data_IF_903141421978
#
_entry.id   IF_903141421978
#
_cell.length_a   1.000
_cell.length_b   1.000
_cell.length_c   1.000
_cell.angle_alpha   90.00
_cell.angle_beta   90.00
_cell.angle_gamma   90.00
#
_symmetry.space_group_name_H-M   'P 1'
#
loop_
_entity.id
_entity.type
_entity.pdbx_description
1 polymer ?
#
# COMPACT_ATOMS: atom_id res chain seq x y z
N UNK A 1 6.93 -4.29 -6.72
CA UNK A 1 7.34 -3.56 -8.41
C UNK A 1 7.85 -3.06 -8.53
N UNK A 2 8.88 -3.56 -9.52
CA UNK A 2 10.66 -2.93 -10.27
C UNK A 2 9.51 -1.37 -10.82
N UNK A 3 10.43 -0.49 -10.37
CA UNK A 3 10.07 0.94 -11.25
C UNK A 3 11.42 1.33 -11.66
N UNK A 4 10.89 1.72 -12.62
CA UNK A 4 12.20 2.32 -13.42
C UNK A 4 12.31 3.67 -13.92
N UNK A 5 13.48 4.73 -13.65
CA UNK A 5 13.33 6.08 -13.69
C UNK A 5 13.18 6.48 -15.24
N UNK A 6 11.93 6.98 -15.77
CA UNK A 6 12.33 7.74 -17.34
C UNK A 6 13.33 9.08 -16.99
N UNK A 7 14.04 8.96 -16.12
CA UNK A 7 14.73 10.45 -16.49
C UNK A 7 14.50 11.90 -16.70
N UNK A 8 13.33 11.98 -16.03
CA UNK A 8 12.26 13.18 -15.98
C UNK A 8 11.73 12.98 -14.42
N UNK A 9 11.45 14.47 -14.01
CA UNK A 9 10.94 15.10 -12.71
C UNK A 9 9.37 15.14 -13.00
N UNK A 10 8.68 15.07 -12.06
CA UNK A 10 6.96 15.34 -12.08
C UNK A 10 6.40 16.11 -10.97
N UNK A 11 5.60 16.79 -10.63
CA UNK A 11 5.05 17.34 -9.40
C UNK A 11 4.16 16.79 -8.65
N UNK A 12 4.45 16.00 -7.52
CA UNK A 12 3.94 15.24 -6.80
C UNK A 12 1.94 15.88 -6.56
N UNK A 13 1.14 15.05 -6.58
CA UNK A 13 -0.01 15.84 -6.41
C UNK A 13 -0.50 16.34 -4.92
N UNK A 14 -0.39 14.84 -3.98
CA UNK A 14 -0.68 15.24 -2.72
C UNK A 14 0.34 16.13 -1.78
N UNK A 15 1.64 15.92 -2.02
CA UNK A 15 2.96 17.01 -1.49
C UNK A 15 2.88 18.34 -2.02
N UNK A 16 2.89 18.13 -3.24
CA UNK A 16 3.62 19.27 -4.24
C UNK A 16 4.76 19.29 -4.76
N UNK A 17 5.72 18.11 -3.89
CA UNK A 17 7.21 18.14 -4.64
C UNK A 17 7.61 17.35 -5.04
N UNK A 18 9.16 18.14 -5.92
CA UNK A 18 9.36 17.31 -7.09
C UNK A 18 9.63 15.78 -6.86
N UNK A 19 9.43 14.89 -8.13
CA UNK A 19 9.74 13.55 -7.57
C UNK A 19 10.42 12.94 -9.07
N UNK A 20 10.90 12.12 -8.67
CA UNK A 20 11.23 11.44 -10.01
C UNK A 20 10.23 10.53 -10.76
N UNK A 21 10.23 10.69 -11.92
CA UNK A 21 8.97 10.37 -13.22
C UNK A 21 9.75 8.53 -12.96
N UNK A 22 8.51 7.57 -12.73
CA UNK A 22 9.11 6.10 -12.77
C UNK A 22 7.73 5.51 -13.86
N UNK A 23 8.49 4.58 -13.97
CA UNK A 23 7.08 3.50 -15.04
C UNK A 23 5.63 3.93 -14.48
N UNK A 24 5.76 3.73 -13.41
CA UNK A 24 4.09 3.64 -12.49
C UNK A 24 4.31 5.01 -12.07
N UNK A 25 4.92 5.95 -11.59
CA UNK A 25 4.44 7.14 -10.70
C UNK A 25 3.29 8.04 -11.49
N UNK A 26 3.36 7.91 -12.97
CA UNK A 26 1.87 8.72 -12.96
C UNK A 26 0.80 7.65 -12.40
N UNK A 27 1.00 6.64 -12.54
CA UNK A 27 -0.55 5.79 -11.96
C UNK A 27 -1.31 6.26 -10.28
N UNK A 28 0.25 5.99 -9.59
CA UNK A 28 0.13 6.71 -8.75
C UNK A 28 -0.71 8.39 -8.19
N UNK A 29 0.08 8.93 -9.50
CA UNK A 29 -0.38 10.15 -9.03
C UNK A 29 -1.93 10.27 -9.67
N UNK A 30 -2.64 9.77 -10.53
CA UNK A 30 -3.66 9.43 -11.12
C UNK A 30 -4.65 8.55 -9.79
N UNK A 31 -4.48 7.80 -8.96
CA UNK A 31 -5.12 7.12 -8.12
C UNK A 31 -4.70 7.98 -7.22
N UNK A 32 -4.02 9.06 -6.78
CA UNK A 32 -4.53 10.18 -5.69
C UNK A 32 -5.38 10.79 -6.21
N UNK A 33 -5.13 11.84 -7.31
CA UNK A 33 -6.48 12.52 -7.94
C UNK A 33 -7.79 11.83 -7.68
N UNK A 34 -7.89 10.53 -8.39
CA UNK A 34 -9.61 9.77 -7.97
C UNK A 34 -10.01 9.72 -6.62
N UNK A 35 -8.75 9.79 -5.75
CA UNK A 35 -9.34 9.91 -4.41
C UNK A 35 -9.39 10.75 -3.91
N UNK A 36 -8.89 12.41 -3.83
CA UNK A 36 -9.02 13.55 -3.89
C UNK A 36 -10.30 14.15 -4.37
N UNK A 37 -10.21 14.01 -5.69
CA UNK A 37 -11.50 14.74 -6.59
C UNK A 37 -12.63 13.79 -6.64
N UNK A 38 -12.64 12.37 -6.61
CA UNK A 38 -13.50 11.95 -6.70
C UNK A 38 -14.21 10.91 -5.48
N UNK A 39 -13.54 10.64 -4.83
CA UNK A 39 -13.65 10.00 -3.81
C UNK A 39 -13.69 10.57 -2.24
N UNK A 40 -13.59 12.10 -2.21
CA UNK A 40 -13.43 13.07 -0.98
C UNK A 40 -12.51 13.24 0.09
N UNK A 41 -11.28 12.30 -0.20
CA UNK A 41 -10.07 11.93 0.41
C UNK A 41 -9.58 14.13 0.45
N UNK A 42 -9.50 14.03 1.64
CA UNK A 42 -8.60 15.67 1.90
C UNK A 42 -6.78 14.88 1.81
N UNK A 43 -6.12 16.16 0.93
CA UNK A 43 -4.77 15.60 0.29
C UNK A 43 -4.09 15.49 1.83
N UNK A 44 -4.48 16.63 2.98
CA UNK A 44 -3.83 16.27 3.94
C UNK A 44 -3.92 15.01 4.92
N UNK A 45 -4.88 13.56 4.45
CA UNK A 45 -5.07 13.20 5.36
C UNK A 45 -4.32 11.90 3.94
N UNK A 46 -3.81 12.04 2.85
CA UNK A 46 -3.25 11.21 2.31
C UNK A 46 -1.58 11.17 2.32
N UNK A 47 -1.10 10.25 2.32
CA UNK A 47 0.46 10.13 2.60
C UNK A 47 1.08 9.01 1.42
N UNK A 48 2.13 9.67 0.31
CA UNK A 48 2.13 9.05 -0.27
C UNK A 48 3.76 7.74 -0.29
N UNK A 49 3.73 6.63 -1.03
CA UNK A 49 5.26 6.19 -0.97
C UNK A 49 6.11 5.92 0.42
N UNK A 50 4.67 5.22 1.41
CA UNK A 50 5.22 4.82 2.60
C UNK A 50 5.83 3.20 2.64
N UNK A 51 6.63 3.12 3.65
CA UNK A 51 7.66 1.89 3.56
C UNK A 51 7.11 1.07 4.83
N UNK A 52 6.55 -0.31 4.40
CA UNK A 52 6.35 -1.02 5.65
C UNK A 52 7.14 -1.89 6.03
N UNK A 53 8.19 -1.24 6.96
CA UNK A 53 9.54 -2.33 7.52
C UNK A 53 9.10 -3.14 8.32
N UNK A 54 9.56 -4.44 8.20
CA UNK A 54 9.38 -5.69 9.00
C UNK A 54 11.00 -6.32 8.63
N UNK A 55 11.60 -7.09 9.79
CA UNK A 55 12.22 -8.00 9.84
C UNK A 55 12.03 -9.72 9.57
N UNK A 56 13.29 -10.30 8.73
CA UNK A 56 13.08 -11.50 8.49
C UNK A 56 14.62 -12.32 7.92
N UNK A 57 14.44 -13.26 8.44
CA UNK A 57 15.96 -14.14 8.08
C UNK A 57 16.83 -13.48 8.64
N UNK A 58 16.72 -12.60 9.35
CA UNK A 58 17.73 -11.96 10.16
C UNK A 58 18.47 -10.87 9.77
N UNK A 59 17.28 -10.16 8.54
CA UNK A 59 17.55 -9.29 7.72
C UNK A 59 16.39 -7.81 7.83
N UNK A 60 16.61 -6.55 7.78
CA UNK A 60 15.52 -5.84 7.57
C UNK A 60 15.00 -5.37 6.27
N UNK A 61 13.72 -5.50 5.70
CA UNK A 61 13.42 -5.75 4.48
C UNK A 61 12.27 -4.39 4.18
N UNK A 62 11.56 -3.77 3.11
CA UNK A 62 10.83 -3.06 3.52
C UNK A 62 9.86 -3.03 2.02
N UNK A 63 8.36 -3.07 1.91
CA UNK A 63 7.27 -2.76 1.10
C UNK A 63 7.23 -1.45 1.00
N UNK A 64 7.09 -0.92 -0.02
CA UNK A 64 6.46 0.90 -0.35
C UNK A 64 4.94 0.21 -0.71
N UNK A 65 4.07 1.09 0.22
CA UNK A 65 2.69 1.00 -0.25
C UNK A 65 2.68 2.31 -0.68
N UNK A 66 1.86 2.22 -2.13
CA UNK A 66 1.82 3.54 -2.98
C UNK A 66 1.11 4.67 -2.25
N UNK A 67 0.10 4.68 -1.94
CA UNK A 67 -1.01 5.67 -0.54
C UNK A 67 -1.30 5.12 0.31
N UNK A 68 -1.34 5.79 1.65
CA UNK A 68 -1.95 5.30 2.67
C UNK A 68 -3.08 6.94 3.06
N UNK A 69 -4.17 6.32 3.50
CA UNK A 69 -5.07 7.36 3.97
C UNK A 69 -5.39 7.22 5.95
N UNK A 70 -5.29 8.19 6.26
CA UNK A 70 -5.28 8.72 7.80
C UNK A 70 -6.82 9.34 7.63
N UNK A 71 -7.50 8.99 9.39
CA UNK A 71 -8.02 9.15 9.89
C UNK A 71 -8.01 10.97 10.72
N UNK A 72 -9.11 11.75 10.95
CA UNK A 72 -8.52 13.04 11.93
C UNK A 72 -7.48 12.67 12.91
N UNK A 73 -7.19 11.75 13.61
CA UNK A 73 -6.34 11.41 14.65
C UNK A 73 -4.93 10.84 14.25
N UNK A 74 -4.61 10.44 12.78
CA UNK A 74 -3.48 10.46 12.09
C UNK A 74 -3.11 8.77 11.85
N UNK A 75 -4.58 7.95 11.89
CA UNK A 75 -4.37 6.76 12.27
C UNK A 75 -4.63 6.33 10.70
N UNK A 76 -3.23 5.62 10.30
CA UNK A 76 -4.06 4.93 8.85
C UNK A 76 -5.20 3.63 9.14
N UNK A 77 -6.07 4.38 7.90
CA UNK A 77 -6.95 3.13 7.66
C UNK A 77 -7.31 2.81 6.59
N UNK A 78 -6.67 2.99 5.55
CA UNK A 78 -6.53 2.40 4.32
C UNK A 78 -5.13 2.33 3.80
N UNK A 79 -4.62 1.59 3.21
CA UNK A 79 -3.50 1.04 1.99
C UNK A 79 -3.86 1.16 0.34
N UNK A 80 -3.41 1.67 -0.15
CA UNK A 80 -3.81 1.92 -1.67
C UNK A 80 -2.63 1.40 -2.43
N UNK A 81 -2.41 -0.22 -2.43
CA UNK A 81 -1.28 -0.61 -3.71
C UNK A 81 -1.92 -0.42 -5.18
N UNK A 82 -1.32 -0.23 -5.80
CA UNK A 82 -1.46 0.13 -7.19
C UNK A 82 -0.33 -1.30 -7.98
N UNK A 83 -1.15 -2.29 -8.79
CA UNK A 83 -0.59 -3.08 -9.59
C UNK A 83 -0.28 -2.79 -11.33
N UNK A 84 0.69 -3.92 -11.59
CA UNK A 84 0.91 -3.90 -12.96
C UNK A 84 0.63 -5.22 -12.99
N UNK A 85 -0.74 -5.71 -13.33
CA UNK A 85 -1.20 -7.16 -13.56
C UNK A 85 -2.49 -7.18 -13.16
N UNK A 86 -2.84 -8.65 -12.26
CA UNK A 86 -4.50 -8.89 -11.87
C UNK A 86 -4.16 -8.40 -10.55
N UNK A 87 -5.50 -7.55 -10.28
CA UNK A 87 -5.22 -7.13 -8.42
C UNK A 87 -5.46 -8.41 -7.33
N UNK A 88 -5.82 -9.30 -8.10
CA UNK A 88 -6.31 -10.92 -7.39
C UNK A 88 -4.85 -11.51 -7.03
N UNK A 89 -3.71 -11.23 -7.76
CA UNK A 89 -2.46 -11.65 -7.49
C UNK A 89 -1.83 -11.34 -6.03
N UNK A 90 -2.41 -9.97 -6.13
CA UNK A 90 -1.09 -8.95 -4.91
C UNK A 90 -2.20 -9.14 -3.29
N UNK A 91 -3.46 -9.80 -3.39
CA UNK A 91 -4.26 -10.17 -2.15
C UNK A 91 -3.74 -10.16 -1.27
N UNK A 92 -2.64 -11.57 -1.10
CA UNK A 92 -2.08 -12.41 0.26
C UNK A 92 -0.77 -11.32 0.50
N UNK A 93 0.04 -10.36 -0.45
CA UNK A 93 0.98 -9.34 -0.01
C UNK A 93 0.44 -8.56 0.44
N UNK A 94 -0.73 -8.06 -0.02
CA UNK A 94 -1.43 -6.95 0.79
C UNK A 94 -1.86 -6.96 2.16
N UNK A 95 -2.56 -8.03 2.51
CA UNK A 95 -3.10 -8.46 3.46
C UNK A 95 -1.71 -8.29 4.28
N UNK A 96 -0.51 -8.67 3.91
CA UNK A 96 0.35 -9.10 5.02
C UNK A 96 1.22 -7.91 5.40
N UNK A 97 1.18 -6.87 4.29
CA UNK A 97 2.04 -5.75 4.59
C UNK A 97 0.82 -4.75 5.46
N UNK A 98 -0.61 -4.59 4.94
CA UNK A 98 -1.25 -3.65 5.99
C UNK A 98 -0.77 -4.72 7.71
N UNK A 99 -1.15 -6.08 8.14
CA UNK A 99 -1.29 -6.45 9.05
C UNK A 99 0.22 -6.39 10.06
N UNK A 100 1.45 -6.35 9.19
CA UNK A 100 3.19 -6.00 9.92
C UNK A 100 2.82 -4.43 10.38
N UNK A 101 2.61 -3.32 9.55
CA UNK A 101 2.48 -2.25 9.76
C UNK A 101 3.09 -1.79 11.18
N UNK A 102 4.69 -1.51 11.38
CA UNK A 102 4.85 -0.93 12.75
C UNK A 102 4.60 0.63 13.24
N UNK A 103 3.52 0.82 12.73
CA UNK A 103 2.45 2.20 13.46
C UNK A 103 0.98 1.60 13.80
N UNK A 104 0.71 0.92 13.73
CA UNK A 104 -0.50 -0.11 14.20
C UNK A 104 -0.72 -0.62 12.54
N UNK A 105 -1.43 -1.85 12.81
CA UNK A 105 -2.17 -2.70 11.69
C UNK A 105 -3.40 -1.67 11.14
N UNK A 106 -3.09 -1.78 9.62
CA UNK A 106 -4.04 -1.02 8.97
C UNK A 106 -5.42 -1.62 8.42
N UNK A 107 -6.27 -1.18 8.88
CA UNK A 107 -7.73 -2.52 8.66
C UNK A 107 -8.58 -2.21 7.52
N UNK A 108 -7.88 -1.15 6.36
CA UNK A 108 -8.33 -1.54 5.04
C UNK A 108 -7.12 -1.60 4.51
N UNK A 109 -7.25 -2.41 2.79
CA UNK A 109 -6.25 -2.63 1.93
C UNK A 109 -7.03 -2.47 0.49
N UNK A 110 -6.84 -1.81 -0.22
CA UNK A 110 -7.00 -1.60 -1.72
C UNK A 110 -6.37 -1.79 -2.90
N UNK A 111 -6.36 -2.90 -3.51
CA UNK A 111 -5.51 -2.92 -4.74
C UNK A 111 -6.14 -2.52 -6.16
N UNK A 112 -5.37 -1.95 -7.33
CA UNK A 112 -5.71 -1.66 -8.05
C UNK A 112 -5.00 -2.14 -9.23
N UNK A 113 -4.96 -2.03 -10.50
CA UNK A 113 -4.21 -1.74 -11.34
C UNK A 113 -5.13 -0.57 -12.19
N UNK A 114 -6.03 -0.16 -11.90
CA UNK A 114 -6.58 1.15 -12.52
C UNK A 114 -7.43 0.97 -13.44
N UNK A 115 -7.92 -0.42 -13.32
CA UNK A 115 -9.65 -1.04 -14.20
C UNK A 115 -10.00 -1.53 -13.39
N UNK A 116 -9.34 -2.73 -12.65
CA UNK A 116 -10.07 -3.04 -11.60
C UNK A 116 -9.43 -2.60 -10.44
N UNK A 117 -10.53 -2.90 -8.73
CA UNK A 117 -10.08 -2.79 -8.08
C UNK A 117 -10.49 -3.59 -6.94
N UNK A 118 -9.66 -4.43 -5.73
CA UNK A 118 -10.31 -5.09 -4.95
C UNK A 118 -10.09 -4.75 -3.40
N UNK A 119 -11.37 -4.46 -2.75
CA UNK A 119 -11.61 -3.57 -1.25
C UNK A 119 -11.53 -4.78 0.02
N UNK A 120 -10.09 -4.88 0.56
CA UNK A 120 -10.26 -6.32 1.52
C UNK A 120 -9.90 -5.51 3.21
N UNK A 121 -11.01 -6.56 3.77
CA UNK A 121 -10.96 -6.44 4.80
C UNK A 121 -9.74 -7.21 5.71
N UNK A 122 -9.10 -6.51 6.27
CA UNK A 122 -7.28 -6.85 6.77
C UNK A 122 -7.72 -8.00 8.39
N UNK A 123 -8.32 -7.54 9.04
CA UNK A 123 -8.37 -8.60 9.87
C UNK A 123 -9.30 -9.93 9.51
N UNK A 124 -10.17 -10.13 8.74
CA UNK A 124 -10.82 -11.25 7.89
C UNK A 124 -10.09 -12.11 7.01
N UNK A 125 -9.42 -11.24 6.44
CA UNK A 125 -8.73 -11.12 4.82
C UNK A 125 -9.53 -11.44 3.72
N UNK A 126 -11.03 -11.15 3.92
CA UNK A 126 -12.45 -11.43 3.15
C UNK A 126 -12.46 -9.67 1.96
N UNK A 127 -12.52 -10.22 0.74
CA UNK A 127 -12.99 -9.22 -0.06
C UNK A 127 -14.27 -8.43 0.42
N UNK A 128 -14.50 -7.06 0.40
CA UNK A 128 -15.83 -6.82 1.11
C UNK A 128 -16.06 -5.74 -0.38
N UNK A 129 -15.05 -5.19 -1.70
CA UNK A 129 -15.70 -4.85 -2.74
C UNK A 129 -15.00 -5.37 -3.86
N UNK A 130 -15.49 -5.21 -5.33
CA UNK A 130 -14.71 -5.64 -6.16
C UNK A 130 -15.16 -4.30 -7.30
N UNK A 131 -14.32 -4.27 -8.37
CA UNK A 131 -14.49 -3.55 -9.35
C UNK A 131 -14.04 -1.82 -8.95
N UNK A 132 -13.97 -1.04 -9.70
CA UNK A 132 -13.85 0.20 -9.21
C UNK A 132 -14.58 0.92 -8.49
N UNK A 133 -15.92 0.63 -8.56
CA UNK A 133 -16.82 1.19 -7.66
C UNK A 133 -16.74 0.74 -6.04
N UNK A 134 -16.33 -0.34 -5.59
CA UNK A 134 -15.75 -1.07 -4.61
C UNK A 134 -14.79 -0.07 -3.81
N UNK A 135 -13.75 1.00 -4.26
CA UNK A 135 -13.32 2.45 -3.89
C UNK A 135 -13.42 2.93 -2.70
N UNK A 136 -13.51 3.44 -1.42
CA UNK A 136 -14.27 3.89 -0.74
C UNK A 136 -14.28 5.15 -0.42
N UNK A 137 -15.28 6.21 -0.28
CA UNK A 137 -15.38 7.41 -0.28
C UNK A 137 -14.31 7.46 1.29
N UNK A 138 -14.03 8.91 1.63
CA UNK A 138 -13.51 8.82 2.74
C UNK A 138 -14.32 9.09 3.87
N UNK A 139 -15.31 9.00 3.94
CA UNK A 139 -16.56 9.74 5.07
C UNK A 139 -17.25 8.50 5.23
N UNK A 140 -16.84 7.43 4.30
CA UNK A 140 -16.93 5.90 4.88
C UNK A 140 -15.96 4.92 5.26
N UNK A 141 -14.39 5.32 5.41
CA UNK A 141 -13.49 4.43 5.86
C UNK A 141 -13.99 3.90 7.48
N UNK A 142 -14.33 5.07 8.15
CA UNK A 142 -14.75 5.00 9.57
C UNK A 142 -15.59 4.03 10.05
N UNK A 143 -16.46 3.99 9.10
CA UNK A 143 -17.71 2.68 9.51
C UNK A 143 -16.97 1.25 8.62
N UNK A 144 -16.05 1.39 7.67
CA UNK A 144 -15.84 0.21 7.37
C UNK A 144 -14.33 -0.57 8.28
N UNK A 145 -13.68 0.44 8.48
CA UNK A 145 -12.00 0.33 9.00
C UNK A 145 -12.52 -0.10 10.89
N UNK A 146 -13.03 -1.59 10.94
CA UNK A 146 -12.96 -2.12 12.41
C UNK A 146 -11.82 -2.09 13.47
N UNK A 147 -11.60 -1.37 14.43
CA UNK A 147 -10.45 -1.20 15.16
C UNK A 147 -9.61 -2.34 15.24
N UNK A 148 -8.12 -2.54 14.80
CA UNK A 148 -7.93 -3.92 14.98
C UNK A 148 -6.12 -3.68 15.68
N UNK A 149 -6.18 -4.64 16.63
CA UNK A 149 -4.66 -4.45 17.38
C UNK A 149 -3.71 -5.55 16.56
N UNK A 150 -2.56 -5.42 16.86
CA UNK A 150 -1.69 -6.19 16.69
C UNK A 150 -1.82 -7.29 16.15
N UNK A 151 -1.35 -8.20 16.14
CA UNK A 151 -1.24 -10.13 15.78
C UNK A 151 -0.10 -10.04 16.87
N UNK A 152 -0.33 -11.49 17.77
CA UNK A 152 0.48 -11.97 18.21
C UNK A 152 1.59 -12.47 17.54
N UNK A 153 2.87 -12.32 18.64
CA UNK A 153 4.47 -12.16 17.74
C UNK A 153 4.49 -13.33 17.01
N UNK A 154 3.88 -14.69 17.30
CA UNK A 154 4.60 -16.07 16.13
C UNK A 154 3.56 -15.90 15.10
N UNK A 155 2.34 -15.08 15.14
CA UNK A 155 1.33 -14.79 13.76
C UNK A 155 1.82 -13.95 13.47
N UNK A 156 2.22 -12.49 14.01
CA UNK A 156 3.05 -11.42 13.21
C UNK A 156 4.43 -11.81 12.54
N UNK A 157 5.15 -12.80 12.79
CA UNK A 157 6.10 -13.31 12.44
C UNK A 157 6.13 -14.24 10.97
N UNK A 158 4.72 -14.96 11.45
CA UNK A 158 4.10 -15.36 9.66
C UNK A 158 4.07 -14.94 8.96
N UNK A 159 3.06 -13.68 8.86
CA UNK A 159 2.88 -12.53 8.20
C UNK A 159 3.79 -12.13 7.76
N UNK A 160 4.95 -11.85 8.42
CA UNK A 160 6.08 -11.28 8.46
C UNK A 160 6.88 -11.98 7.01
N UNK A 161 6.89 -13.42 6.94
CA UNK A 161 7.83 -14.37 6.28
C UNK A 161 6.60 -14.57 4.82
N UNK A 162 5.15 -14.05 5.18
CA UNK A 162 4.52 -14.31 3.65
C UNK A 162 4.75 -12.76 3.10
N UNK A 163 4.85 -11.61 3.66
CA UNK A 163 5.53 -10.79 3.00
C UNK A 163 6.69 -10.30 2.01
N UNK A 164 7.80 -11.09 3.44
CA UNK A 164 8.97 -11.29 2.42
C UNK A 164 8.91 -12.61 1.65
N UNK A 165 8.34 -13.43 1.26
CA UNK A 165 7.75 -14.39 0.41
C UNK A 165 7.65 -13.72 -1.48
N UNK A 166 6.59 -12.66 -0.81
CA UNK A 166 5.73 -11.92 -2.21
C UNK A 166 6.86 -10.55 -2.79
N UNK A 167 7.56 -10.16 -1.40
CA UNK A 167 8.25 -8.91 -1.80
C UNK A 167 9.60 -8.78 -2.21
N UNK A 168 10.28 -9.48 -1.80
CA UNK A 168 11.33 -10.07 -1.65
C UNK A 168 12.33 -11.14 -2.47
N UNK A 169 11.81 -12.13 -2.21
CA UNK A 169 11.94 -13.62 -1.89
C UNK A 169 11.88 -13.65 -3.89
N UNK A 170 10.82 -13.41 -4.56
CA UNK A 170 10.44 -13.44 -5.47
C UNK A 170 11.55 -12.31 -6.36
N UNK A 171 11.67 -11.12 -5.87
CA UNK A 171 12.69 -9.98 -6.79
C UNK A 171 13.98 -10.29 -6.68
N UNK A 172 14.77 -11.19 -5.97
CA UNK A 172 16.08 -11.83 -5.96
C UNK A 172 16.12 -12.37 -7.27
N UNK A 173 15.22 -13.19 -7.25
CA UNK A 173 15.17 -13.99 -9.39
C UNK A 173 15.82 -12.57 -9.90
N UNK A 174 14.69 -11.39 -10.09
CA UNK A 174 14.55 -10.65 -10.94
C UNK A 174 15.50 -9.69 -10.97
N UNK A 175 16.13 -8.97 -10.33
CA UNK A 175 17.48 -7.99 -9.81
C UNK A 175 18.45 -8.39 -8.84
N UNK A 176 18.95 -9.52 -8.45
CA UNK A 176 19.74 -10.02 -7.22
C UNK A 176 19.80 -8.97 -6.13
N UNK A 177 18.31 -8.24 -5.92
CA UNK A 177 18.43 -7.71 -4.52
C UNK A 177 18.57 -6.14 -4.48
N UNK A 178 19.44 -5.89 -5.66
CA UNK A 178 19.55 -4.21 -6.11
C UNK A 178 18.79 -3.18 -6.23
N UNK A 179 17.40 -3.64 -6.43
CA UNK A 179 15.95 -2.59 -5.49
C UNK A 179 15.86 -2.89 -4.28
N UNK A 180 16.25 -2.09 -3.65
CA UNK A 180 15.23 -2.02 -1.78
C UNK A 180 15.40 -0.59 -1.49
N UNK A 181 13.89 -0.28 -1.94
CA UNK A 181 13.07 0.78 -1.31
C UNK A 181 13.46 1.73 0.01
N UNK A 182 14.21 2.73 0.01
CA UNK A 182 14.17 3.20 1.33
C UNK A 182 13.19 3.58 1.63
N UNK A 183 12.51 3.52 2.65
CA UNK A 183 11.17 4.42 3.54
C UNK A 183 11.92 5.54 3.30
N UNK A 184 11.12 7.03 3.38
CA UNK A 184 11.22 8.32 3.54
C UNK A 184 10.82 7.89 5.37
N UNK A 185 11.84 8.76 6.63
CA UNK A 185 11.79 8.85 7.61
C UNK A 185 10.45 9.85 7.81
#
# INVERSE_FOLDING_TARGET
MHEESLGNVIRDYVTGEEVVETSYEEFRQALARLLVEERGFPKARLIPKIGVCFPADGQDYTRMIDLAASDEAGRTLLFVIFCSGEPGSYVRESLAAARVYDKGPVPLVLVTDTREAILLNVATGREIGRGMRAIPRYEELAALAAPMEPLPGDVLTRERRILFAYSEFLSGGCCQGACRPKARM
#
